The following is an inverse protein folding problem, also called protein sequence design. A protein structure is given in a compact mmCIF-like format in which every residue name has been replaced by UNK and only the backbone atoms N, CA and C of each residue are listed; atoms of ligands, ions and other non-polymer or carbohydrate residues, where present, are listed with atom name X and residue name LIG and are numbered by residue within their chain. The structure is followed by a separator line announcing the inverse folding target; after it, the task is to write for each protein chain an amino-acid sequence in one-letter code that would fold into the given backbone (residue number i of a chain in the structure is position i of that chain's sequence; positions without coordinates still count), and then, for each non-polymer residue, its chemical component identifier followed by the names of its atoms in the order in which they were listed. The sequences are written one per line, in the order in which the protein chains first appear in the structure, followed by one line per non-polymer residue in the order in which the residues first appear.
data_IF_831940927864
#
_entry.id   IF_831940927864
#
_cell.length_a   1.000
_cell.length_b   1.000
_cell.length_c   1.000
_cell.angle_alpha   90.00
_cell.angle_beta   90.00
_cell.angle_gamma   90.00
#
_symmetry.space_group_name_H-M   'P 1'
#
loop_
_entity.id
_entity.type
_entity.pdbx_description
1 polymer ?
#
# COMPACT_ATOMS: atom_id res chain seq x y z
N UNK A 1 6.64 -1.94 -15.49
CA UNK A 1 6.08 -2.59 -14.19
C UNK A 1 4.68 -2.54 -15.12
N UNK A 2 3.24 -3.12 -13.99
CA UNK A 2 2.06 -2.42 -13.97
C UNK A 2 2.69 -1.24 -13.67
N UNK A 3 1.07 0.09 -14.40
CA UNK A 3 1.18 1.11 -14.57
C UNK A 3 0.62 1.61 -13.03
N UNK A 4 0.41 0.75 -12.63
CA UNK A 4 -0.51 1.09 -11.04
C UNK A 4 0.64 1.17 -9.80
N UNK A 5 1.88 0.26 -10.30
CA UNK A 5 3.16 0.02 -9.82
C UNK A 5 4.19 1.23 -9.24
N UNK A 6 3.95 1.69 -10.45
CA UNK A 6 4.99 2.84 -11.12
C UNK A 6 4.29 4.04 -10.74
N UNK A 7 3.00 4.54 -11.23
CA UNK A 7 2.00 5.96 -10.28
C UNK A 7 0.32 5.13 -10.58
N UNK A 8 0.04 4.83 -9.34
CA UNK A 8 -1.44 4.56 -8.99
C UNK A 8 -2.30 5.62 -8.93
N UNK A 9 -1.96 6.67 -9.29
CA UNK A 9 -2.79 7.81 -9.62
C UNK A 9 -3.20 8.11 -11.09
N UNK A 10 -2.76 7.47 -12.07
CA UNK A 10 -2.88 7.22 -13.52
C UNK A 10 -3.91 6.23 -13.83
N UNK A 11 -4.04 5.12 -12.51
CA UNK A 11 -4.36 4.10 -13.24
C UNK A 11 -5.79 3.70 -12.95
N UNK A 12 -7.00 4.96 -13.32
CA UNK A 12 -8.49 4.84 -13.70
C UNK A 12 -8.86 4.38 -12.80
N UNK A 13 -8.67 4.41 -11.40
CA UNK A 13 -9.19 3.85 -9.64
C UNK A 13 -10.50 4.79 -9.48
N UNK A 14 -11.25 4.21 -8.96
CA UNK A 14 -12.32 5.36 -7.97
C UNK A 14 -12.26 5.34 -6.87
N UNK A 15 -13.04 6.59 -6.65
CA UNK A 15 -12.40 7.42 -5.32
C UNK A 15 -12.40 7.07 -4.12
N UNK A 16 -13.15 5.57 -3.50
CA UNK A 16 -12.72 5.51 -2.60
C UNK A 16 -11.42 4.12 -2.45
N UNK A 17 -10.70 3.73 -3.83
CA UNK A 17 -9.19 3.36 -3.87
C UNK A 17 -8.68 4.40 -3.79
N UNK A 18 -8.77 5.54 -4.13
CA UNK A 18 -8.09 6.56 -4.30
C UNK A 18 -7.62 7.15 -2.49
N UNK A 19 -8.66 7.35 -2.10
CA UNK A 19 -8.50 7.44 -0.86
C UNK A 19 -7.41 6.71 -0.06
N UNK A 20 -8.29 5.28 0.01
CA UNK A 20 -7.43 4.42 0.69
C UNK A 20 -5.89 4.51 0.19
N UNK A 21 -5.36 4.51 -0.91
CA UNK A 21 -4.24 4.63 -1.09
C UNK A 21 -3.33 5.93 -0.60
N UNK A 22 -3.70 7.15 -0.64
CA UNK A 22 -3.56 8.27 0.08
C UNK A 22 -3.30 8.27 1.67
N UNK A 23 -4.27 7.64 2.17
CA UNK A 23 -4.00 6.90 3.47
C UNK A 23 -2.47 6.27 3.62
N UNK A 24 -2.52 5.26 2.71
CA UNK A 24 -1.26 4.07 3.38
C UNK A 24 -0.02 4.71 2.68
N UNK A 25 -0.09 5.75 1.44
CA UNK A 25 1.05 6.66 1.42
C UNK A 25 1.64 7.41 2.27
N UNK A 26 0.35 8.13 3.01
CA UNK A 26 0.68 8.63 4.18
C UNK A 26 1.31 8.01 5.05
N UNK A 27 0.77 6.61 5.80
CA UNK A 27 1.00 6.20 6.92
C UNK A 27 2.49 5.71 6.37
N UNK A 28 2.75 5.36 5.31
CA UNK A 28 4.36 4.61 4.80
C UNK A 28 5.40 5.97 4.67
N UNK A 29 5.05 7.23 4.47
CA UNK A 29 6.18 7.88 4.43
C UNK A 29 6.42 9.03 5.65
N UNK A 30 5.02 8.96 6.29
CA UNK A 30 4.56 9.94 7.69
C UNK A 30 3.85 9.52 8.56
N UNK A 31 3.74 8.33 9.05
CA UNK A 31 2.58 8.58 9.82
C UNK A 31 2.47 8.54 11.24
N UNK A 32 3.26 9.85 11.79
CA UNK A 32 2.88 10.31 12.76
C UNK A 32 2.16 11.50 12.41
N UNK A 33 1.99 12.27 11.32
CA UNK A 33 1.21 13.11 10.89
C UNK A 33 0.12 12.61 10.42
N UNK A 34 -0.58 11.72 10.68
CA UNK A 34 -2.07 10.79 10.12
C UNK A 34 -3.02 11.36 11.21
N UNK A 35 -4.36 11.82 11.46
CA UNK A 35 -5.04 12.34 12.33
C UNK A 35 -6.56 11.65 12.02
N UNK A 36 -7.61 12.39 12.86
CA UNK A 36 -8.77 12.02 12.72
C UNK A 36 -9.40 12.49 11.50
N UNK A 37 -8.90 13.61 10.71
CA UNK A 37 -9.31 14.09 9.11
C UNK A 37 -9.15 13.08 8.40
N UNK A 38 -7.71 12.12 8.05
CA UNK A 38 -7.79 11.31 7.04
C UNK A 38 -8.48 9.74 7.19
N UNK A 39 -9.23 9.70 8.48
CA UNK A 39 -10.13 8.91 8.88
C UNK A 39 -11.76 8.53 8.36
N UNK A 40 -11.97 10.35 8.83
CA UNK A 40 -13.03 10.71 8.41
C UNK A 40 -13.07 10.33 7.21
N UNK A 41 -12.43 11.00 6.09
CA UNK A 41 -11.99 10.95 4.60
C UNK A 41 -12.24 9.46 4.34
N UNK A 42 -11.56 8.21 4.85
CA UNK A 42 -12.42 7.23 4.17
C UNK A 42 -13.72 6.82 4.96
N UNK A 43 -14.55 7.17 5.95
CA UNK A 43 -15.76 6.96 6.42
C UNK A 43 -16.69 7.78 5.56
N UNK A 44 -16.51 8.73 4.69
CA UNK A 44 -16.59 9.41 3.70
C UNK A 44 -16.71 8.97 2.30
N UNK A 45 -15.68 8.24 2.02
CA UNK A 45 -15.50 7.10 0.63
C UNK A 45 -16.26 5.98 1.30
N UNK A 46 -16.74 5.64 2.36
CA UNK A 46 -18.04 4.39 2.88
C UNK A 46 -17.42 3.22 3.34
N UNK A 47 -15.77 3.60 3.78
CA UNK A 47 -15.28 2.49 4.81
C UNK A 47 -15.92 2.73 5.97
N UNK A 48 -15.98 1.43 6.57
CA UNK A 48 -16.39 1.25 8.12
C UNK A 48 -15.23 0.91 8.91
N UNK A 49 -15.31 0.74 10.02
CA UNK A 49 -14.60 0.89 11.35
C UNK A 49 -13.03 -0.11 10.90
N UNK A 50 -13.91 -1.37 10.85
CA UNK A 50 -13.06 -2.43 10.28
C UNK A 50 -12.07 -2.18 9.29
N UNK A 51 -12.73 -2.32 8.18
CA UNK A 51 -12.29 -1.45 6.57
C UNK A 51 -10.75 -0.73 6.88
N UNK A 52 -10.94 0.46 8.01
CA UNK A 52 -9.71 1.67 8.00
C UNK A 52 -8.57 0.71 8.83
N UNK A 53 -9.28 -0.09 9.71
CA UNK A 53 -8.62 -0.91 10.67
C UNK A 53 -7.60 -1.57 9.78
N UNK A 54 -8.23 -2.71 8.87
CA UNK A 54 -7.84 -3.86 8.11
C UNK A 54 -6.78 -2.98 7.34
N UNK A 55 -7.08 -1.79 6.57
CA UNK A 55 -6.06 -0.76 5.72
C UNK A 55 -4.81 -0.44 6.57
N UNK A 56 -5.20 -0.04 7.85
CA UNK A 56 -3.81 0.63 8.98
C UNK A 56 -2.82 -0.92 8.97
N UNK A 57 -3.33 -2.15 9.73
CA UNK A 57 -2.36 -3.21 10.14
C UNK A 57 -1.74 -3.99 7.98
N UNK A 58 -2.64 -3.97 7.39
CA UNK A 58 -1.89 -4.03 6.25
C UNK A 58 -0.96 -3.15 5.50
N UNK A 59 -0.94 -2.08 5.68
CA UNK A 59 -0.13 -0.68 5.31
C UNK A 59 1.44 -0.94 6.35
N UNK A 60 0.91 -0.78 7.78
CA UNK A 60 1.50 -1.31 8.48
C UNK A 60 2.52 -2.71 8.50
N UNK A 61 2.00 -3.64 8.28
CA UNK A 61 2.75 -4.83 8.17
C UNK A 61 3.66 -5.39 6.76
N UNK A 62 3.31 -4.84 5.70
CA UNK A 62 4.14 -4.56 4.91
C UNK A 62 5.05 -3.73 5.03
N UNK A 63 5.02 -2.15 5.79
CA UNK A 63 6.07 -1.27 6.17
C UNK A 63 7.05 -2.20 6.83
N UNK A 64 6.42 -3.03 7.65
CA UNK A 64 7.63 -3.92 8.41
C UNK A 64 8.32 -4.71 8.23
N UNK A 65 7.38 -5.65 7.52
CA UNK A 65 8.27 -7.05 6.50
C UNK A 65 9.14 -6.24 5.01
N UNK A 66 9.03 -5.05 4.45
CA UNK A 66 9.72 -4.55 3.45
C UNK A 66 10.96 -3.82 4.15
N UNK A 67 11.21 -3.79 5.93
CA UNK A 67 12.45 -3.26 6.39
C UNK A 67 13.14 -4.02 6.94
N UNK A 68 12.50 -5.51 7.24
CA UNK A 68 12.88 -6.70 7.53
C UNK A 68 13.73 -7.39 6.25
N UNK A 69 13.18 -7.51 4.92
CA UNK A 69 13.85 -8.05 3.78
C UNK A 69 14.79 -7.21 3.66
N UNK A 70 14.84 -6.03 2.87
CA UNK A 70 15.33 -4.83 2.29
C UNK A 70 16.99 -4.97 3.49
N UNK A 71 16.25 -4.65 5.17
CA UNK A 71 17.57 -4.40 5.83
C UNK A 71 18.41 -6.25 5.83
N UNK A 72 17.76 -7.18 5.76
CA UNK A 72 18.64 -8.44 5.43
C UNK A 72 19.06 -8.63 4.34
N UNK A 73 18.51 -8.01 3.22
CA UNK A 73 19.33 -8.52 1.78
C UNK A 73 18.82 -9.37 1.17
N UNK A 74 17.40 -9.57 1.59
CA UNK A 74 16.86 -11.42 0.93
C UNK A 74 16.29 -10.51 -0.36
N UNK A 75 17.01 -11.51 -1.29
CA UNK A 75 16.92 -11.73 -2.91
C UNK A 75 14.83 -12.05 -2.98
N UNK A 76 14.75 -11.81 -4.05
CA UNK A 76 13.85 -12.17 -4.42
C UNK A 76 13.44 -13.77 -4.95
N UNK A 77 12.40 -14.68 -4.74
CA UNK A 77 12.07 -15.63 -4.87
C UNK A 77 12.87 -16.23 -6.60
N UNK A 78 13.55 -17.13 -7.06
CA UNK A 78 14.03 -17.56 -8.16
C UNK A 78 13.27 -17.88 -9.82
N UNK A 79 11.82 -17.89 -8.89
CA UNK A 79 10.77 -17.99 -9.64
C UNK A 79 10.24 -16.52 -10.66
N UNK A 80 10.69 -15.16 -9.55
CA UNK A 80 10.50 -14.32 -10.19
C UNK A 80 11.20 -13.66 -10.77
N UNK A 81 10.93 -12.81 -12.13
CA UNK A 81 12.05 -12.28 -13.23
C UNK A 81 12.70 -10.83 -12.53
N UNK A 82 12.78 -9.99 -12.92
CA UNK A 82 13.76 -8.94 -13.00
C UNK A 82 12.74 -7.84 -12.97
N UNK A 83 11.64 -8.21 -14.00
CA UNK A 83 10.08 -7.21 -14.01
C UNK A 83 9.03 -7.74 -13.31
N UNK A 84 9.68 -8.01 -12.00
CA UNK A 84 8.48 -8.27 -10.72
C UNK A 84 7.71 -9.61 -11.21
N UNK A 85 7.57 -10.46 -12.41
CA UNK A 85 6.75 -11.14 -13.02
C UNK A 85 7.13 -12.93 -12.68
N UNK A 86 6.20 -14.00 -12.73
CA UNK A 86 6.92 -14.94 -12.85
C UNK A 86 7.31 -15.11 -14.00
N UNK A 87 8.82 -15.54 -13.49
CA UNK A 87 9.56 -16.33 -14.94
C UNK A 87 8.39 -17.51 -15.83
N UNK A 88 8.34 -17.40 -17.00
CA UNK A 88 7.78 -18.64 -17.31
C UNK A 88 8.56 -19.68 -17.67
N UNK A 89 7.80 -20.79 -17.14
CA UNK A 89 8.45 -21.69 -17.37
C UNK A 89 8.58 -22.37 -18.77
#
# INVERSE_FOLDING_TARGET
MDRFAEDWRSAGLDESTVVLLELAEKLTRAPGAVDAADIDLLREAGFDDAGISSAVQVTAYFNYINRVAEGLGVEPEPWLGDDGRPRSV
#
